data_IF_605365013872
#
_entry.id   IF_605365013872
#
_cell.length_a   1.000
_cell.length_b   1.000
_cell.length_c   1.000
_cell.angle_alpha   90.00
_cell.angle_beta   90.00
_cell.angle_gamma   90.00
#
_symmetry.space_group_name_H-M   'P 1'
#
loop_
_entity.id
_entity.type
_entity.pdbx_description
1 polymer ?
#
# COMPACT_ATOMS: atom_id res chain seq x y z
N UNK A 1 31.84 -10.20 -7.31
CA UNK A 1 30.94 -11.73 -7.56
C UNK A 1 30.47 -11.87 -5.78
N UNK A 2 28.75 -11.88 -5.78
CA UNK A 2 27.57 -11.82 -6.69
C UNK A 2 27.10 -10.93 -6.31
N UNK A 3 26.44 -9.93 -7.08
CA UNK A 3 24.83 -9.19 -7.03
C UNK A 3 24.20 -10.10 -7.03
N UNK A 4 23.55 -11.02 -6.20
CA UNK A 4 22.21 -11.41 -6.38
C UNK A 4 20.85 -9.93 -6.46
N UNK A 5 20.67 -9.46 -7.82
CA UNK A 5 19.00 -9.41 -7.33
C UNK A 5 18.47 -10.18 -7.47
N UNK A 6 17.82 -10.07 -6.10
CA UNK A 6 16.44 -10.74 -5.68
C UNK A 6 15.47 -10.09 -6.31
N UNK A 7 15.57 -10.19 -8.05
CA UNK A 7 14.32 -9.59 -8.50
C UNK A 7 13.17 -11.21 -8.45
N UNK A 8 13.05 -11.66 -7.61
CA UNK A 8 11.84 -12.39 -7.42
C UNK A 8 10.48 -11.79 -7.77
N UNK A 9 9.98 -12.64 -8.71
CA UNK A 9 8.81 -12.00 -9.30
C UNK A 9 7.95 -12.13 -7.79
N UNK A 10 7.42 -10.91 -7.34
CA UNK A 10 6.40 -11.34 -5.96
C UNK A 10 5.02 -11.95 -6.35
N UNK A 11 5.14 -13.24 -5.42
CA UNK A 11 3.44 -13.46 -6.00
C UNK A 11 2.56 -13.01 -5.58
N UNK A 12 1.10 -13.21 -6.00
CA UNK A 12 0.12 -12.41 -5.55
C UNK A 12 0.24 -12.18 -4.17
N UNK A 13 -0.15 -13.38 -3.22
CA UNK A 13 0.09 -13.23 -1.69
C UNK A 13 1.12 -12.27 -1.13
N UNK A 14 2.48 -12.17 -1.68
CA UNK A 14 3.51 -11.19 -1.15
C UNK A 14 2.66 -9.67 -1.42
N UNK A 15 2.40 -9.63 -2.49
CA UNK A 15 1.92 -7.98 -3.04
C UNK A 15 1.02 -7.80 -2.23
N UNK A 16 -0.32 -8.42 -1.76
CA UNK A 16 -1.29 -8.08 -0.87
C UNK A 16 -0.78 -7.78 0.12
N UNK A 17 0.14 -9.13 1.26
CA UNK A 17 0.59 -8.29 2.21
C UNK A 17 1.46 -7.52 2.60
N UNK A 18 2.32 -7.37 1.31
CA UNK A 18 3.34 -5.73 0.97
C UNK A 18 2.26 -4.84 1.06
N UNK A 19 1.01 -4.45 0.70
CA UNK A 19 -0.18 -3.32 0.46
C UNK A 19 -1.22 -3.16 1.63
N UNK A 20 -0.99 -4.61 2.44
CA UNK A 20 -1.71 -4.41 3.98
C UNK A 20 -0.97 -3.43 4.81
N UNK A 21 0.50 -4.17 4.83
CA UNK A 21 1.74 -3.38 5.86
C UNK A 21 2.00 -1.90 5.35
N UNK A 22 1.91 -1.60 4.16
CA UNK A 22 1.98 -0.39 3.84
C UNK A 22 0.81 0.75 4.39
N UNK A 23 -0.11 0.23 4.65
CA UNK A 23 -1.07 0.76 5.65
C UNK A 23 -0.98 0.66 7.19
N UNK A 24 0.48 -0.18 7.64
CA UNK A 24 0.14 -0.23 9.09
C UNK A 24 0.43 1.20 10.15
N UNK A 25 0.85 2.09 9.29
CA UNK A 25 1.16 3.51 10.18
C UNK A 25 0.14 4.73 9.39
N UNK A 26 -1.08 4.41 8.75
CA UNK A 26 -1.89 5.11 8.49
C UNK A 26 -2.75 5.46 9.45
N UNK A 27 -3.77 6.15 9.15
CA UNK A 27 -5.28 6.38 9.93
C UNK A 27 -5.93 5.37 9.79
N UNK A 28 -5.97 4.27 9.24
CA UNK A 28 -7.10 3.26 8.78
C UNK A 28 -6.84 2.96 7.36
N UNK A 29 -7.31 1.61 7.37
CA UNK A 29 -7.39 0.82 6.00
C UNK A 29 -8.22 -0.50 6.10
N UNK A 30 -9.32 -1.00 5.34
CA UNK A 30 -10.26 -1.63 5.22
C UNK A 30 -9.98 -2.73 3.75
N UNK A 31 -10.22 -3.92 4.03
CA UNK A 31 -10.21 -5.12 3.20
C UNK A 31 -11.79 -5.80 2.82
N UNK A 32 -12.10 -5.18 1.27
CA UNK A 32 -12.67 -6.41 0.73
C UNK A 32 -12.91 -8.03 0.29
N UNK A 33 -13.63 -8.60 1.02
CA UNK A 33 -13.48 -10.11 0.59
C UNK A 33 -14.27 -10.92 0.29
N UNK A 34 -14.72 -11.49 -1.02
CA UNK A 34 -15.86 -12.89 -1.31
C UNK A 34 -15.48 -14.45 -1.03
N UNK A 35 -15.70 -14.59 0.52
CA UNK A 35 -15.28 -15.53 0.89
C UNK A 35 -13.99 -15.91 0.96
N UNK A 36 -13.31 -17.43 0.63
CA UNK A 36 -11.59 -16.72 0.69
C UNK A 36 -11.35 -15.81 -0.09
N UNK A 37 -11.44 -15.19 -1.04
CA UNK A 37 -11.20 -14.25 -2.18
C UNK A 37 -10.77 -13.30 -1.77
N UNK A 38 -9.78 -12.23 -1.62
CA UNK A 38 -9.40 -10.60 -1.54
C UNK A 38 -9.86 -10.23 -3.23
N UNK A 39 -10.91 -9.11 -3.01
CA UNK A 39 -11.15 -8.00 -3.60
C UNK A 39 -10.48 -6.63 -3.76
N UNK A 40 -10.19 -6.56 -2.54
CA UNK A 40 -9.14 -4.94 -2.31
C UNK A 40 -8.87 -4.88 -1.08
N UNK A 41 -7.97 -4.56 -0.73
CA UNK A 41 -7.15 -3.79 0.13
C UNK A 41 -7.20 -2.23 0.11
N UNK A 42 -7.33 -1.89 0.86
CA UNK A 42 -6.93 -0.23 0.53
C UNK A 42 -7.07 0.76 1.64
N UNK A 43 -6.81 1.96 1.69
CA UNK A 43 -6.93 3.26 2.81
C UNK A 43 -8.09 3.41 3.10
N UNK A 44 -8.27 3.72 4.55
CA UNK A 44 -9.64 3.57 5.17
C UNK A 44 -10.60 5.00 4.34
N UNK A 45 -9.73 6.61 4.15
CA UNK A 45 -10.50 7.04 3.81
C UNK A 45 -11.12 6.26 1.97
N UNK A 46 -10.33 6.44 1.61
CA UNK A 46 -10.64 6.25 -0.32
C UNK A 46 -11.20 5.04 0.15
N UNK A 47 -11.51 3.90 0.98
CA UNK A 47 -12.72 2.91 1.35
C UNK A 47 -13.71 3.84 1.19
N UNK A 48 -13.86 4.46 2.47
CA UNK A 48 -15.08 5.08 2.89
C UNK A 48 -15.68 5.92 1.93
N UNK A 49 -14.94 6.30 1.05
CA UNK A 49 -15.14 7.00 -0.48
C UNK A 49 -15.89 6.26 -1.09
N UNK A 50 -15.46 5.21 -1.45
CA UNK A 50 -16.14 4.05 -2.20
C UNK A 50 -17.59 3.73 -1.69
N UNK A 51 -17.79 3.64 -0.20
CA UNK A 51 -18.83 3.18 -0.01
C UNK A 51 -19.99 4.85 0.29
N UNK A 52 -19.66 5.75 0.93
CA UNK A 52 -20.40 6.89 0.63
C UNK A 52 -20.50 7.38 -1.00
N UNK A 53 -20.31 7.02 -2.02
CA UNK A 53 -20.06 7.16 -3.46
C UNK A 53 -21.56 6.23 -4.00
N UNK A 54 -21.60 5.32 -3.55
CA UNK A 54 -22.51 4.03 -3.71
C UNK A 54 -23.84 4.09 -4.75
N UNK A 55 -24.36 5.12 -4.43
CA UNK A 55 -25.85 5.38 -5.32
C UNK A 55 -25.15 6.23 -6.57
N UNK A 56 -23.92 6.42 -6.89
CA UNK A 56 -23.04 6.90 -8.02
C UNK A 56 -22.88 5.82 -9.37
N UNK A 57 -22.23 4.70 -8.61
CA UNK A 57 -21.82 3.80 -9.08
C UNK A 57 -22.87 2.06 -9.52
N UNK A 58 -23.89 2.09 -8.38
CA UNK A 58 -24.70 1.00 -7.98
C UNK A 58 -25.64 0.76 -9.58
N UNK A 59 -25.89 1.65 -10.26
CA UNK A 59 -26.59 1.26 -11.51
C UNK A 59 -26.00 0.53 -12.83
N UNK A 60 -24.71 -0.06 -12.31
CA UNK A 60 -23.38 -0.78 -13.31
C UNK A 60 -23.46 -2.21 -12.75
N UNK A 61 -23.74 -2.57 -11.21
CA UNK A 61 -23.58 -3.43 -10.01
C UNK A 61 -24.61 -4.93 -10.84
N UNK A 62 -25.89 -4.74 -11.16
CA UNK A 62 -26.68 -5.69 -11.90
C UNK A 62 -25.61 -6.25 -13.09
N UNK A 63 -25.62 -5.58 -14.13
CA UNK A 63 -25.09 -6.10 -15.22
C UNK A 63 -23.46 -6.51 -15.07
N UNK A 64 -22.73 -5.52 -14.37
CA UNK A 64 -20.93 -5.93 -14.06
C UNK A 64 -20.65 -6.64 -12.85
N UNK A 65 -21.57 -6.72 -12.25
CA UNK A 65 -21.13 -7.58 -10.57
C UNK A 65 -20.37 -6.41 -9.65
N UNK A 66 -21.03 -6.54 -9.03
CA UNK A 66 -20.66 -5.58 -7.80
C UNK A 66 -18.51 -5.61 -7.06
N UNK A 67 -18.02 -6.58 -6.93
CA UNK A 67 -16.61 -6.97 -7.20
C UNK A 67 -15.68 -5.73 -8.41
N UNK A 68 -16.48 -6.29 -9.52
CA UNK A 68 -15.78 -5.26 -10.45
C UNK A 68 -15.65 -4.02 -10.70
N UNK A 69 -17.40 -3.55 -10.14
CA UNK A 69 -17.44 -2.13 -9.71
C UNK A 69 -17.24 -1.30 -8.86
N UNK A 70 -17.24 -1.91 -7.57
CA UNK A 70 -16.19 -1.60 -6.74
C UNK A 70 -14.67 -1.31 -6.48
N UNK A 71 -13.89 -2.28 -7.50
CA UNK A 71 -11.99 -2.39 -7.62
C UNK A 71 -12.36 -0.71 -8.85
N UNK A 72 -13.22 -0.96 -9.76
CA UNK A 72 -13.11 0.17 -10.60
C UNK A 72 -13.31 1.63 -10.00
N UNK A 73 -14.21 1.89 -9.04
CA UNK A 73 -14.53 3.25 -8.57
C UNK A 73 -13.10 3.46 -7.87
N UNK A 74 -12.78 2.00 -6.98
CA UNK A 74 -11.69 2.47 -5.66
C UNK A 74 -10.75 2.93 -7.02
N UNK A 75 -10.37 2.11 -8.01
CA UNK A 75 -8.85 3.01 -8.78
C UNK A 75 -9.29 4.29 -9.30
N UNK A 76 -10.68 4.55 -9.52
CA UNK A 76 -10.39 6.17 -9.65
C UNK A 76 -9.94 6.91 -9.17
N UNK A 77 -10.49 6.82 -7.54
CA UNK A 77 -10.51 7.57 -6.89
C UNK A 77 -8.44 7.80 -6.28
N UNK A 78 -8.26 8.88 -6.80
CA UNK A 78 -6.92 9.23 -6.35
C UNK A 78 -6.91 10.16 -5.20
N UNK A 79 -6.98 9.59 -3.92
CA UNK A 79 -7.08 9.95 -2.48
C UNK A 79 -5.91 9.22 -1.99
N UNK A 80 -5.39 8.30 -1.80
CA UNK A 80 -4.01 7.96 -1.46
C UNK A 80 -2.95 8.31 -1.58
N UNK A 81 -1.77 8.85 -1.27
CA UNK A 81 -0.49 8.69 -1.33
C UNK A 81 0.11 7.73 -1.82
N UNK A 82 1.01 8.26 -2.59
CA UNK A 82 1.63 6.62 -3.07
C UNK A 82 2.55 5.89 -1.55
N UNK A 83 2.39 4.19 -2.20
CA UNK A 83 2.37 3.57 -0.87
C UNK A 83 3.50 3.76 -0.70
N UNK A 84 4.12 3.76 0.85
CA UNK A 84 5.31 3.44 1.90
C UNK A 84 5.30 2.31 2.47
N UNK A 85 6.06 1.15 2.71
CA UNK A 85 6.17 0.15 3.14
C UNK A 85 7.51 -0.05 3.96
N UNK A 86 7.73 0.14 5.54
CA UNK A 86 8.43 -0.06 6.39
C UNK A 86 8.86 -1.80 6.93
N UNK A 87 10.09 -2.12 6.22
CA UNK A 87 10.38 -3.69 6.71
C UNK A 87 11.25 -3.05 7.81
N UNK A 88 11.18 -4.41 9.08
CA UNK A 88 11.48 -4.20 9.71
C UNK A 88 13.30 -4.62 9.62
N UNK A 89 14.37 -3.90 10.18
CA UNK A 89 15.54 -4.07 9.53
C UNK A 89 16.26 -5.32 10.52
N UNK A 90 16.45 -6.66 9.45
CA UNK A 90 16.77 -7.77 10.06
C UNK A 90 18.14 -8.57 9.31
N UNK A 91 18.92 -7.50 8.39
CA UNK A 91 19.98 -8.30 7.70
C UNK A 91 20.74 -7.01 7.11
N UNK A 92 21.83 -7.12 7.97
CA UNK A 92 22.81 -5.98 7.53
C UNK A 92 23.78 -5.44 8.68
N UNK A 93 24.77 -4.75 8.42
CA UNK A 93 25.75 -3.64 9.45
C UNK A 93 24.41 -2.60 9.53
N UNK A 94 23.50 -2.52 10.62
CA UNK A 94 22.58 -1.36 10.68
C UNK A 94 23.56 -0.16 11.67
N UNK A 95 23.97 0.91 11.14
CA UNK A 95 24.77 1.73 12.52
C UNK A 95 24.22 1.48 13.68
N UNK A 96 25.34 1.60 14.68
CA UNK A 96 25.28 1.58 16.30
C UNK A 96 23.92 1.60 16.35
N UNK A 97 22.86 1.22 17.13
CA UNK A 97 21.35 1.83 17.63
C UNK A 97 21.48 3.58 18.35
N UNK A 98 20.67 3.82 17.00
CA UNK A 98 20.72 5.53 18.03
C UNK A 98 19.36 5.62 18.31
N UNK A 99 19.96 6.54 19.59
CA UNK A 99 19.14 7.40 20.31
C UNK A 99 18.38 8.96 20.26
N UNK A 100 17.19 8.34 20.31
CA UNK A 100 16.66 9.58 20.32
C UNK A 100 16.92 11.09 20.90
N UNK A 101 16.89 12.38 19.89
CA UNK A 101 17.86 13.37 20.34
C UNK A 101 16.65 14.26 21.75
N UNK A 102 15.29 13.37 21.65
CA UNK A 102 14.51 14.25 22.86
C UNK A 102 14.29 13.37 23.69
N UNK A 103 14.17 12.21 23.82
CA UNK A 103 13.93 11.39 25.17
C UNK A 103 15.50 9.62 25.37
N UNK A 104 16.04 10.56 24.54
CA UNK A 104 17.39 9.43 24.81
C UNK A 104 16.77 7.72 24.87
N UNK A 105 15.84 7.14 24.41
CA UNK A 105 15.60 6.17 23.97
C UNK A 105 15.87 5.39 22.86
N UNK A 106 16.54 4.45 22.89
CA UNK A 106 16.83 3.47 21.44
C UNK A 106 15.65 4.02 20.40
N UNK A 107 15.99 3.72 19.33
CA UNK A 107 15.12 4.03 18.30
C UNK A 107 14.74 2.63 17.43
N UNK A 108 13.86 2.50 16.89
CA UNK A 108 13.35 1.26 15.88
C UNK A 108 14.24 1.33 14.85
N UNK A 109 14.53 0.40 14.09
CA UNK A 109 15.13 0.66 12.69
C UNK A 109 14.22 -0.39 11.79
N UNK A 110 14.36 0.48 10.38
CA UNK A 110 13.41 0.08 9.34
C UNK A 110 13.78 0.40 8.05
N UNK A 111 13.79 -0.48 6.63
CA UNK A 111 13.63 -0.33 5.79
C UNK A 111 12.83 -0.15 5.14
N UNK A 112 12.84 1.64 4.45
CA UNK A 112 11.76 2.03 4.06
C UNK A 112 11.61 1.85 2.48
N UNK A 113 10.67 1.93 1.92
CA UNK A 113 10.43 1.23 0.62
C UNK A 113 9.47 2.49 0.08
N UNK A 114 9.71 3.56 -0.17
CA UNK A 114 8.76 5.10 -0.42
C UNK A 114 8.25 4.96 -2.50
N UNK A 115 7.45 4.70 -2.64
CA UNK A 115 6.71 4.93 -4.29
C UNK A 115 6.78 6.86 -4.34
N UNK A 116 6.96 6.58 -5.32
CA UNK A 116 7.45 8.22 -5.81
C UNK A 116 6.76 8.16 -7.24
N UNK A 117 5.75 8.46 -7.25
CA UNK A 117 4.87 9.08 -8.72
C UNK A 117 5.76 10.17 -8.90
N UNK A 118 6.69 10.25 -9.84
CA UNK A 118 6.78 11.82 -10.87
C UNK A 118 6.20 11.59 -11.76
N UNK A 119 4.93 12.21 -11.72
CA UNK A 119 3.75 12.50 -12.44
C UNK A 119 4.50 13.66 -13.38
N UNK A 120 5.54 14.12 -13.82
CA UNK A 120 6.41 14.67 -14.63
C UNK A 120 7.52 14.14 -15.73
N UNK A 121 6.92 14.91 -16.62
CA UNK A 121 7.26 14.34 -18.25
C UNK A 121 9.21 14.41 -18.06
N UNK A 122 9.82 13.28 -18.27
CA UNK A 122 10.90 13.29 -18.82
C UNK A 122 11.30 14.61 -19.09
N UNK A 123 12.35 15.12 -18.07
CA UNK A 123 13.50 16.40 -18.77
C UNK A 123 14.60 15.34 -18.31
N UNK A 124 15.13 15.00 -19.38
CA UNK A 124 16.70 14.53 -19.53
C UNK A 124 17.23 15.48 -19.21
N UNK A 125 18.05 15.79 -18.22
CA UNK A 125 19.70 16.98 -18.28
C UNK A 125 20.64 15.81 -18.33
#
# INVERSE_FOLDING_TARGET
MFHTKINKQADLATLEIQKLLSYKNESGWAVLSKGSSLVVAGHGISILKVIEDFDKWKGQVREKGFEFCFTTYHAKIRLTPCCRLDIPGSTGKVPETMNCPDCNRSMETFISYKCCHIDGPNVHH
#
